data_IF_934577770877
#
_entry.id   IF_934577770877
#
_cell.length_a   1.000
_cell.length_b   1.000
_cell.length_c   1.000
_cell.angle_alpha   90.00
_cell.angle_beta   90.00
_cell.angle_gamma   90.00
#
_symmetry.space_group_name_H-M   'P 1'
#
loop_
_entity.id
_entity.type
_entity.pdbx_description
1 polymer ?
#
# COMPACT_ATOMS: atom_id res chain seq x y z
N UNK A 1 -42.99 61.00 18.83
CA UNK A 1 -41.92 61.42 18.94
C UNK A 1 -40.45 60.42 19.43
N UNK A 2 -39.37 60.13 18.90
CA UNK A 2 -38.60 58.92 18.65
C UNK A 2 -39.00 57.69 18.43
N UNK A 3 -38.78 57.06 17.25
CA UNK A 3 -38.16 56.07 17.61
C UNK A 3 -36.92 55.53 17.81
N UNK A 4 -36.69 53.79 18.00
CA UNK A 4 -35.65 52.91 17.96
C UNK A 4 -35.49 51.78 17.38
N UNK A 5 -35.01 51.69 16.42
CA UNK A 5 -34.47 50.53 15.83
C UNK A 5 -34.12 49.27 16.42
N UNK A 6 -34.31 48.63 16.28
CA UNK A 6 -33.73 46.96 16.66
C UNK A 6 -33.22 45.93 15.33
N UNK A 7 -31.70 45.93 15.03
CA UNK A 7 -31.34 45.05 13.51
C UNK A 7 -30.31 44.55 14.98
N UNK A 8 -30.75 43.13 14.67
CA UNK A 8 -29.94 42.38 15.40
C UNK A 8 -29.41 41.23 14.10
N UNK A 9 -28.10 41.20 13.64
CA UNK A 9 -27.48 40.70 13.23
C UNK A 9 -27.48 39.35 12.81
N UNK A 10 -27.34 38.60 11.17
CA UNK A 10 -27.58 37.35 11.60
C UNK A 10 -25.97 37.35 11.73
N UNK A 11 -25.29 36.05 12.42
CA UNK A 11 -23.85 35.58 12.40
C UNK A 11 -24.35 34.11 11.08
N UNK A 12 -23.34 34.79 10.21
CA UNK A 12 -23.16 33.38 8.95
C UNK A 12 -21.85 32.64 9.84
N UNK A 13 -22.53 31.86 10.43
CA UNK A 13 -21.20 30.14 10.48
C UNK A 13 -20.76 29.76 8.82
N UNK A 14 -20.26 30.53 8.92
CA UNK A 14 -18.78 29.89 7.67
C UNK A 14 -18.04 29.08 8.43
N UNK A 15 -18.38 27.71 8.84
CA UNK A 15 -17.64 26.95 9.41
C UNK A 15 -16.65 25.96 8.19
N UNK A 16 -14.97 26.93 8.40
CA UNK A 16 -14.16 27.08 7.37
C UNK A 16 -14.13 25.30 7.00
N UNK A 17 -14.07 25.29 5.45
CA UNK A 17 -13.79 24.31 5.01
C UNK A 17 -12.34 24.57 4.62
N UNK A 18 -11.53 23.86 5.52
CA UNK A 18 -10.29 24.11 5.71
C UNK A 18 -9.89 22.63 5.21
N UNK A 19 -10.21 21.96 3.87
CA UNK A 19 -10.17 20.90 3.24
C UNK A 19 -8.45 20.76 3.22
N UNK A 20 -7.64 20.62 4.50
CA UNK A 20 -6.03 20.27 4.19
C UNK A 20 -5.96 18.91 2.83
N UNK A 21 -5.25 19.43 1.69
CA UNK A 21 -4.99 18.17 0.48
C UNK A 21 -4.44 17.25 1.35
N UNK A 22 -4.56 15.97 1.36
CA UNK A 22 -4.26 15.07 2.09
C UNK A 22 -2.79 14.64 1.08
N UNK A 23 -1.51 14.98 1.37
CA UNK A 23 -0.71 14.58 0.48
C UNK A 23 -0.84 12.92 -0.57
N UNK A 24 -0.88 13.11 -1.99
CA UNK A 24 -0.76 12.02 -2.46
C UNK A 24 0.18 11.02 -2.21
N UNK A 25 0.32 9.48 -1.58
CA UNK A 25 1.10 8.69 -1.51
C UNK A 25 2.41 8.43 -2.54
N UNK A 26 3.68 8.99 -2.55
CA UNK A 26 4.48 8.50 -3.64
C UNK A 26 5.29 7.12 -3.33
N UNK A 27 5.09 6.39 -4.72
CA UNK A 27 5.33 4.68 -4.59
C UNK A 27 7.15 5.17 -5.18
N UNK A 28 7.48 3.90 -5.50
CA UNK A 28 8.52 3.93 -6.21
C UNK A 28 8.35 3.63 -7.70
N UNK A 29 9.19 4.17 -8.74
CA UNK A 29 9.18 3.80 -10.16
C UNK A 29 8.69 2.28 -10.41
N UNK A 30 7.54 2.17 -11.08
CA UNK A 30 7.44 0.75 -11.53
C UNK A 30 8.11 0.75 -12.86
N UNK A 31 8.46 -0.87 -13.19
CA UNK A 31 9.16 -1.03 -14.28
C UNK A 31 8.03 -2.20 -15.02
N UNK A 32 8.92 -2.39 -16.18
CA UNK A 32 8.16 -3.29 -17.49
C UNK A 32 9.48 -4.41 -17.35
N UNK A 33 9.17 -5.74 -16.87
CA UNK A 33 10.29 -7.02 -17.78
C UNK A 33 9.79 -7.23 -18.70
N UNK A 34 10.66 -8.02 -19.09
CA UNK A 34 10.43 -8.86 -20.67
C UNK A 34 9.58 -10.05 -20.24
N UNK A 35 9.42 -10.24 -19.19
CA UNK A 35 8.75 -11.51 -18.42
C UNK A 35 7.38 -11.27 -17.82
N UNK A 36 6.37 -11.64 -17.81
CA UNK A 36 5.41 -11.14 -16.70
C UNK A 36 5.80 -11.66 -15.10
N UNK A 37 6.05 -10.44 -14.23
CA UNK A 37 6.61 -10.54 -12.74
C UNK A 37 5.99 -11.27 -11.99
N UNK A 38 6.12 -12.12 -11.19
CA UNK A 38 5.76 -13.17 -10.47
C UNK A 38 5.89 -13.17 -9.08
N UNK A 39 4.19 -12.56 -8.81
CA UNK A 39 4.20 -12.11 -7.12
C UNK A 39 4.01 -13.93 -6.39
N UNK A 40 3.10 -14.21 -6.86
CA UNK A 40 2.07 -15.56 -6.35
C UNK A 40 3.64 -16.59 -5.85
N UNK A 41 3.18 -17.16 -4.42
CA UNK A 41 4.36 -17.89 -3.61
C UNK A 41 4.90 -17.44 -2.70
N UNK A 42 5.61 -18.14 -1.83
CA UNK A 42 5.79 -18.30 -0.41
C UNK A 42 7.06 -17.30 -0.29
N UNK A 43 7.54 -15.97 0.36
CA UNK A 43 8.46 -15.52 0.27
C UNK A 43 9.14 -15.60 1.97
N UNK A 44 10.63 -15.70 2.35
CA UNK A 44 10.61 -15.81 3.58
C UNK A 44 11.59 -14.30 4.27
N UNK A 45 11.76 -13.63 4.91
CA UNK A 45 12.67 -12.75 5.27
C UNK A 45 12.10 -11.39 6.68
N UNK A 46 12.29 -10.67 6.17
CA UNK A 46 12.04 -9.95 7.52
C UNK A 46 11.21 -8.72 7.04
N UNK A 47 10.31 -8.23 7.77
CA UNK A 47 9.01 -6.93 7.54
C UNK A 47 8.96 -6.21 9.28
N UNK A 48 10.16 -5.01 8.59
CA UNK A 48 9.94 -4.02 9.87
C UNK A 48 10.56 -4.45 11.41
N UNK A 49 12.09 -5.43 10.94
CA UNK A 49 12.50 -6.00 11.93
C UNK A 49 11.93 -7.05 12.84
N UNK A 50 10.84 -8.07 12.11
CA UNK A 50 10.30 -9.25 12.51
C UNK A 50 10.69 -10.03 11.16
N UNK A 51 10.85 -11.06 11.41
CA UNK A 51 11.43 -12.37 10.87
C UNK A 51 10.14 -12.65 10.61
N UNK A 52 9.74 -13.47 9.27
CA UNK A 52 8.39 -14.22 8.96
C UNK A 52 8.50 -14.41 7.52
N UNK A 53 7.53 -15.45 7.14
CA UNK A 53 6.85 -16.31 6.15
C UNK A 53 5.65 -15.12 5.25
N UNK A 54 5.73 -14.51 4.27
CA UNK A 54 5.01 -13.54 3.54
C UNK A 54 4.18 -15.08 2.11
N UNK A 55 2.97 -15.11 2.47
CA UNK A 55 1.90 -16.03 1.59
C UNK A 55 1.08 -15.17 0.72
N UNK A 56 1.64 -15.46 -0.60
CA UNK A 56 1.08 -14.60 -2.06
C UNK A 56 0.42 -15.45 -2.74
N UNK A 57 -0.94 -15.05 -2.77
CA UNK A 57 -2.15 -15.63 -3.85
C UNK A 57 -2.87 -15.04 -4.97
N UNK A 58 -3.35 -15.40 -6.07
CA UNK A 58 -3.80 -14.76 -7.07
C UNK A 58 -5.44 -14.80 -6.08
N UNK A 59 -5.80 -13.92 -6.55
CA UNK A 59 -7.61 -13.77 -6.70
C UNK A 59 -8.21 -13.53 -7.80
N UNK A 60 -7.57 -12.33 -8.63
CA UNK A 60 -8.42 -12.28 -10.18
C UNK A 60 -6.86 -11.68 -11.01
N UNK A 61 -6.61 -11.58 -12.07
CA UNK A 61 -5.82 -11.08 -13.16
C UNK A 61 -5.65 -9.65 -12.65
N UNK A 62 -4.14 -9.53 -12.27
CA UNK A 62 -3.20 -8.22 -11.39
C UNK A 62 -3.96 -8.08 -10.17
N UNK A 63 -4.57 -8.94 -9.75
CA UNK A 63 -4.73 -9.15 -7.78
C UNK A 63 -4.52 -9.88 -6.81
N UNK A 64 -4.21 -9.62 -6.46
CA UNK A 64 -3.74 -10.86 -4.90
C UNK A 64 -3.93 -10.97 -3.40
N UNK A 65 -4.38 -11.81 -2.88
CA UNK A 65 -4.08 -11.19 -1.10
C UNK A 65 -2.42 -12.05 -0.81
N UNK A 66 -2.72 -11.73 0.44
CA UNK A 66 -1.13 -11.91 1.07
C UNK A 66 -1.49 -12.00 2.68
N UNK A 67 -0.87 -12.89 2.84
CA UNK A 67 -0.83 -12.95 4.69
C UNK A 67 0.88 -13.28 5.13
N UNK A 68 1.47 -12.21 5.92
CA UNK A 68 2.89 -12.41 6.42
C UNK A 68 2.61 -12.73 8.02
N UNK A 69 2.84 -13.68 8.34
CA UNK A 69 2.93 -14.10 9.13
C UNK A 69 4.38 -14.01 9.81
N UNK A 70 4.47 -12.99 11.69
CA UNK A 70 6.00 -13.46 12.05
C UNK A 70 6.47 -14.93 12.21
N UNK A 71 7.79 -15.13 12.70
CA UNK A 71 7.90 -16.39 13.86
C UNK A 71 7.58 -16.88 14.83
N UNK A 72 7.59 -15.75 15.29
CA UNK A 72 7.02 -16.10 17.13
C UNK A 72 5.53 -15.65 17.12
N UNK A 73 4.80 -15.81 15.96
CA UNK A 73 3.69 -15.69 15.72
C UNK A 73 3.36 -14.24 16.15
N UNK A 74 3.84 -13.45 16.77
CA UNK A 74 3.51 -12.03 17.53
C UNK A 74 2.37 -11.18 17.01
N UNK A 75 2.79 -11.56 15.48
CA UNK A 75 1.81 -10.29 14.20
C UNK A 75 1.42 -11.59 13.43
N UNK A 76 0.40 -10.80 12.76
CA UNK A 76 -0.07 -11.30 11.31
C UNK A 76 -0.54 -10.08 10.32
N UNK A 77 -0.10 -9.99 9.18
CA UNK A 77 -0.39 -9.15 8.74
C UNK A 77 -1.02 -9.56 7.58
N UNK A 78 -2.82 -9.27 6.96
CA UNK A 78 -3.65 -9.81 6.15
C UNK A 78 -3.29 -8.47 5.02
N UNK A 79 -3.03 -9.12 3.36
CA UNK A 79 -2.94 -7.75 2.27
C UNK A 79 -3.64 -7.73 1.29
N UNK A 80 -4.38 -7.04 0.85
CA UNK A 80 -5.02 -7.08 -0.41
C UNK A 80 -4.14 -6.02 -1.48
N UNK A 81 -3.64 -6.92 -2.18
CA UNK A 81 -2.56 -6.10 -3.56
C UNK A 81 -3.04 -5.87 -4.89
N UNK A 82 -2.53 -4.92 -5.25
CA UNK A 82 -3.14 -4.60 -6.97
C UNK A 82 -1.97 -4.46 -7.34
N UNK A 83 -1.88 -5.39 -8.30
CA UNK A 83 -0.26 -4.94 -9.62
C UNK A 83 -0.59 -3.84 -10.18
N UNK A 84 0.28 -2.78 -10.36
CA UNK A 84 0.37 -1.19 -11.09
C UNK A 84 0.54 -1.92 -12.85
N UNK A 85 -0.59 -1.11 -13.28
CA UNK A 85 0.01 -1.95 -14.63
C UNK A 85 0.27 -0.09 -15.26
N UNK A 86 1.58 -0.37 -15.92
CA UNK A 86 2.19 1.10 -16.56
C UNK A 86 2.58 0.57 -18.05
N UNK A 87 2.52 2.30 -18.74
CA UNK A 87 3.24 1.70 -20.20
C UNK A 87 4.67 0.90 -20.98
N UNK A 88 4.63 0.19 -21.97
CA UNK A 88 5.57 -0.28 -22.12
C UNK A 88 6.53 0.33 -23.17
N UNK A 89 7.18 0.01 -23.71
CA UNK A 89 8.15 0.85 -24.95
C UNK A 89 7.06 0.66 -26.01
N UNK A 90 6.38 -0.10 -25.93
CA UNK A 90 5.40 -0.05 -27.51
C UNK A 90 3.92 0.68 -26.60
N UNK A 91 3.94 1.45 -26.32
CA UNK A 91 2.80 1.93 -25.18
C UNK A 91 1.74 1.30 -25.02
N UNK A 92 1.61 -0.16 -24.87
CA UNK A 92 0.41 -0.64 -24.71
C UNK A 92 0.85 -0.77 -22.88
N UNK A 93 -0.34 -1.02 -22.27
CA UNK A 93 -0.37 -1.16 -20.98
C UNK A 93 0.17 -2.87 -20.43
N UNK A 94 0.94 -2.66 -19.36
CA UNK A 94 1.69 -4.21 -19.50
C UNK A 94 1.89 -4.21 -17.89
N UNK A 95 1.77 -5.38 -17.21
CA UNK A 95 1.71 -5.95 -15.77
C UNK A 95 3.27 -5.11 -15.57
N UNK A 96 3.63 -4.09 -14.36
CA UNK A 96 4.61 -4.43 -14.26
C UNK A 96 5.24 -4.94 -12.55
N UNK A 97 6.89 -4.64 -12.37
CA UNK A 97 7.30 -5.12 -11.39
C UNK A 97 6.73 -4.72 -9.59
N UNK A 98 5.91 -3.24 -10.26
CA UNK A 98 5.25 -3.48 -8.36
C UNK A 98 3.77 -3.58 -8.49
N UNK A 99 3.70 -4.00 -7.09
CA UNK A 99 2.34 -4.48 -6.30
C UNK A 99 2.01 -2.74 -5.27
N UNK A 100 0.91 -2.30 -4.90
CA UNK A 100 0.33 -1.66 -3.91
C UNK A 100 -0.53 -2.36 -3.14
N UNK A 101 -0.62 -2.16 -1.86
CA UNK A 101 -1.35 -2.93 -1.29
C UNK A 101 -2.11 -2.18 -0.22
N UNK A 102 -3.13 -2.95 0.66
CA UNK A 102 -3.72 -2.72 1.97
C UNK A 102 -3.31 -3.29 2.94
N UNK A 103 -3.01 -2.97 4.45
CA UNK A 103 -2.84 -4.06 5.49
C UNK A 103 -3.24 -3.93 6.56
N UNK A 104 -4.14 -5.17 7.42
CA UNK A 104 -4.32 -5.27 8.74
C UNK A 104 -3.86 -6.31 9.38
N UNK A 105 -3.73 -5.94 10.54
CA UNK A 105 -3.28 -7.00 12.09
C UNK A 105 -4.36 -7.34 12.53
N UNK A 106 -5.40 -7.41 12.25
CA UNK A 106 -6.85 -7.42 13.01
C UNK A 106 -6.57 -7.34 14.61
N UNK A 107 -5.99 -6.52 14.80
CA UNK A 107 -6.05 -5.46 16.32
C UNK A 107 -6.30 -4.27 16.20
N UNK A 108 -7.02 -3.53 14.52
CA UNK A 108 -7.41 -2.55 14.55
C UNK A 108 -6.33 -1.95 13.83
N UNK A 109 -4.96 -1.84 13.74
CA UNK A 109 -3.68 -1.71 12.75
C UNK A 109 -4.27 -1.99 11.76
N UNK A 110 -3.83 -0.75 10.52
CA UNK A 110 -3.91 -1.09 9.00
C UNK A 110 -3.29 0.30 8.81
N UNK A 111 -3.01 -0.04 6.91
CA UNK A 111 -2.75 0.96 6.00
C UNK A 111 -2.37 0.81 4.68
N UNK A 112 -1.51 0.76 4.70
CA UNK A 112 -0.85 0.77 2.97
C UNK A 112 1.02 0.69 2.85
N UNK A 113 1.39 -0.22 1.64
CA UNK A 113 2.27 -0.03 1.23
C UNK A 113 2.62 -0.71 -0.45
N UNK A 114 3.46 -1.14 -0.30
CA UNK A 114 3.86 -1.26 -2.03
C UNK A 114 5.11 -2.52 -1.90
N UNK A 115 5.03 -3.85 -2.58
CA UNK A 115 6.11 -4.16 -3.21
C UNK A 115 6.51 -4.27 -4.38
N UNK A 116 8.01 -4.39 -4.91
CA UNK A 116 8.65 -4.52 -5.62
C UNK A 116 9.13 -5.74 -5.60
N UNK A 117 9.07 -6.98 -6.94
CA UNK A 117 9.91 -7.98 -6.98
C UNK A 117 10.49 -7.39 -8.23
N UNK A 118 12.09 -8.54 -8.01
CA UNK A 118 13.21 -8.27 -8.82
C UNK A 118 12.78 -8.69 -9.88
N UNK A 119 14.23 -8.94 -11.23
CA UNK A 119 13.68 -9.39 -12.16
C UNK A 119 13.74 -10.28 -12.52
N UNK A 120 14.20 -11.31 -11.58
CA UNK A 120 14.62 -12.95 -11.40
C UNK A 120 13.46 -13.61 -11.25
N UNK A 121 12.65 -13.30 -10.11
CA UNK A 121 11.39 -13.54 -9.41
C UNK A 121 11.75 -14.19 -8.33
N UNK A 122 12.72 -13.38 -7.83
CA UNK A 122 13.41 -14.42 -6.26
C UNK A 122 13.91 -13.59 -5.14
N UNK A 123 13.46 -12.11 -5.71
CA UNK A 123 13.45 -11.32 -4.16
C UNK A 123 12.21 -10.08 -4.13
N UNK A 124 11.49 -9.92 -3.12
CA UNK A 124 10.50 -8.87 -2.67
C UNK A 124 10.98 -8.05 -1.60
N UNK A 125 11.26 -6.60 -2.47
CA UNK A 125 11.21 -5.39 -1.92
C UNK A 125 10.15 -4.49 -1.27
N UNK A 126 10.08 -3.90 -0.20
CA UNK A 126 8.59 -3.07 -0.03
C UNK A 126 8.88 -2.16 1.23
N UNK A 127 7.84 -1.14 1.34
CA UNK A 127 7.87 -0.85 2.50
C UNK A 127 6.19 -0.18 2.53
N UNK A 128 5.96 0.47 4.23
CA UNK A 128 4.63 -0.04 4.22
C UNK A 128 4.46 1.03 5.78
N UNK A 129 3.21 1.95 5.95
CA UNK A 129 2.63 2.46 6.63
C UNK A 129 1.61 2.78 6.98
N UNK A 130 0.98 3.57 8.25
CA UNK A 130 -0.05 3.93 8.84
C UNK A 130 -1.30 4.48 7.95
N UNK A 131 -2.56 4.56 7.80
CA UNK A 131 -3.67 4.68 7.04
C UNK A 131 -2.98 5.14 5.86
N UNK A 132 -2.74 6.19 5.37
CA UNK A 132 -2.75 6.89 3.89
C UNK A 132 -1.03 6.62 3.37
N UNK A 133 -0.16 6.77 4.80
CA UNK A 133 1.22 6.48 4.64
C UNK A 133 1.53 5.08 3.91
N UNK A 134 2.77 4.79 2.88
CA UNK A 134 2.99 3.93 2.49
C UNK A 134 4.58 3.50 2.85
N UNK A 135 5.19 4.58 4.28
CA UNK A 135 6.37 3.64 4.25
C UNK A 135 6.42 4.65 5.33
N UNK A 136 7.21 4.19 6.60
CA UNK A 136 7.70 4.77 7.88
C UNK A 136 7.39 3.66 9.03
N UNK A 137 6.76 2.96 8.51
CA UNK A 137 6.55 1.89 9.91
C UNK A 137 7.83 0.75 10.02
N UNK A 138 8.34 0.24 8.14
CA UNK A 138 9.53 -0.41 8.11
C UNK A 138 9.28 -0.55 6.87
N UNK A 139 10.19 -1.51 6.19
CA UNK A 139 10.83 -2.12 5.11
C UNK A 139 10.52 -3.78 4.61
N UNK A 140 10.32 -4.04 4.05
CA UNK A 140 10.03 -5.39 3.68
C UNK A 140 11.50 -6.16 2.74
N UNK A 141 11.95 -6.86 3.35
CA UNK A 141 12.83 -7.53 2.28
C UNK A 141 12.55 -9.52 2.50
N UNK A 142 12.31 -9.79 1.47
CA UNK A 142 11.47 -11.20 1.02
C UNK A 142 12.61 -11.85 0.23
N UNK A 143 12.62 -13.26 0.10
CA UNK A 143 13.32 -14.13 -0.76
C UNK A 143 12.21 -15.40 -1.09
N UNK A 144 11.99 -15.73 -2.03
CA UNK A 144 11.48 -16.47 -2.27
C UNK A 144 11.94 -18.42 -1.84
N UNK A 145 11.04 -18.26 -1.06
CA UNK A 145 11.29 -19.70 -0.86
C UNK A 145 11.90 -21.17 -1.36
N UNK A 146 10.87 -20.88 -2.80
CA UNK A 146 11.34 -22.25 -3.65
C UNK A 146 12.85 -22.15 -4.56
N UNK A 147 13.82 -21.23 -4.17
CA UNK A 147 15.03 -20.65 -4.61
C UNK A 147 16.00 -21.53 -4.19
#
# INVERSE_FOLDING_TARGET
MATLCATALSVAAAACAHRTKVAEPVYPEATVYARDPQFVGEWVGEVGGMWGILTLGELEPHRFFGSFVADDASVEYVLMLDQSLVRDDRGAEAPSNRVVFTWQDGQGGRGRGWLLVNREDTALTGAYGYDNAVQGLGEWTLIRSDT
#
